data_IF_068036214137
#
_entry.id   IF_068036214137
#
_cell.length_a   1.000
_cell.length_b   1.000
_cell.length_c   1.000
_cell.angle_alpha   90.00
_cell.angle_beta   90.00
_cell.angle_gamma   90.00
#
_symmetry.space_group_name_H-M   'P 1'
#
loop_
_entity.id
_entity.type
_entity.pdbx_description
1 polymer ?
#
# COMPACT_ATOMS: atom_id res chain seq x y z
N UNK A 1 -26.03 1.85 17.76
CA UNK A 1 -25.05 2.75 17.92
C UNK A 1 -23.89 1.47 16.83
N UNK A 2 -23.99 1.40 14.98
CA UNK A 2 -22.14 1.14 14.93
C UNK A 2 -21.13 1.20 15.46
N UNK A 3 -20.31 0.36 15.72
CA UNK A 3 -18.77 0.64 16.08
C UNK A 3 -18.01 1.49 14.68
N UNK A 4 -18.13 2.39 15.42
CA UNK A 4 -16.86 3.22 14.26
C UNK A 4 -15.66 2.65 14.25
N UNK A 5 -15.33 2.06 12.82
CA UNK A 5 -14.65 1.11 12.71
C UNK A 5 -13.27 2.33 12.05
N UNK A 6 -12.51 2.70 12.13
CA UNK A 6 -11.06 3.55 12.07
C UNK A 6 -10.70 2.73 10.39
N UNK A 7 -10.01 3.91 9.89
CA UNK A 7 -9.67 3.79 8.93
C UNK A 7 -8.45 2.63 8.20
N UNK A 8 -8.42 1.77 7.15
CA UNK A 8 -7.05 1.19 7.47
C UNK A 8 -6.89 1.96 6.20
N UNK A 9 -4.94 1.11 6.23
CA UNK A 9 -4.45 1.81 4.61
C UNK A 9 -3.64 0.83 4.33
N UNK A 10 -4.42 0.50 2.50
CA UNK A 10 -3.46 -0.89 1.94
C UNK A 10 -2.79 0.13 0.96
N UNK A 11 -1.54 -1.08 1.18
CA UNK A 11 -0.25 -0.52 0.50
C UNK A 11 0.43 -1.58 -0.18
N UNK A 12 0.05 -0.95 -1.69
CA UNK A 12 0.36 -2.27 -2.87
C UNK A 12 1.45 -2.13 -2.87
N UNK A 13 2.00 -3.37 -2.86
CA UNK A 13 3.33 -4.09 -2.67
C UNK A 13 3.76 -5.09 -3.70
N UNK A 14 2.49 -5.73 -4.27
CA UNK A 14 3.43 -6.53 -5.05
C UNK A 14 3.87 -6.66 -6.57
N UNK A 15 4.15 -5.34 -7.32
CA UNK A 15 5.03 -5.20 -7.69
C UNK A 15 6.66 -4.83 -7.27
N UNK A 16 6.65 -4.80 -6.10
CA UNK A 16 8.12 -4.67 -5.61
C UNK A 16 8.91 -5.76 -5.57
N UNK A 17 10.43 -5.92 -6.34
CA UNK A 17 11.30 -6.91 -6.82
C UNK A 17 10.94 -7.36 -8.06
N UNK A 18 9.71 -7.26 -9.24
CA UNK A 18 9.85 -7.57 -10.61
C UNK A 18 10.61 -7.13 -11.40
N UNK A 19 11.41 -5.38 -11.29
CA UNK A 19 11.74 -4.64 -12.15
C UNK A 19 13.36 -5.12 -12.19
N UNK A 20 14.05 -5.29 -11.19
CA UNK A 20 15.19 -5.43 -10.85
C UNK A 20 16.00 -6.67 -10.55
N UNK A 21 15.10 -7.60 -11.00
CA UNK A 21 16.09 -9.12 -11.03
C UNK A 21 16.57 -9.85 -9.70
N UNK A 22 16.59 -8.55 -9.05
CA UNK A 22 17.68 -8.93 -7.39
C UNK A 22 16.52 -8.73 -5.81
N UNK A 23 14.82 -9.07 -6.27
CA UNK A 23 13.99 -9.51 -5.00
C UNK A 23 14.23 -8.04 -4.32
N UNK A 24 13.13 -8.23 -2.99
CA UNK A 24 13.15 -7.23 -2.49
C UNK A 24 14.46 -6.76 -1.04
N UNK A 25 15.18 -7.73 -0.92
CA UNK A 25 16.81 -7.64 -0.47
C UNK A 25 17.39 -6.51 -1.32
N UNK A 26 16.87 -5.81 -2.51
CA UNK A 26 17.49 -4.70 -3.21
C UNK A 26 16.53 -3.25 -3.19
N UNK A 27 15.69 -3.31 -1.97
CA UNK A 27 15.13 -1.83 -2.40
C UNK A 27 16.13 -0.87 -2.08
N UNK A 28 16.38 -0.28 -2.58
CA UNK A 28 17.23 1.11 -2.31
C UNK A 28 16.84 1.81 -1.07
N UNK A 29 17.86 2.08 -0.07
CA UNK A 29 17.44 3.24 0.84
C UNK A 29 17.67 4.45 0.84
N UNK A 30 16.52 5.07 1.25
CA UNK A 30 16.71 6.63 0.56
C UNK A 30 17.13 7.46 1.70
N UNK A 31 16.88 6.81 3.05
CA UNK A 31 17.01 7.71 4.64
C UNK A 31 18.52 7.16 4.78
N UNK A 32 19.03 7.94 5.73
CA UNK A 32 20.36 7.98 6.15
C UNK A 32 20.84 6.55 7.27
N UNK A 33 19.58 5.85 7.90
CA UNK A 33 20.43 5.07 8.49
C UNK A 33 19.56 3.98 7.63
N UNK A 34 19.30 3.71 6.33
CA UNK A 34 19.05 2.61 5.68
C UNK A 34 17.06 2.55 5.23
N UNK A 35 16.44 3.58 5.68
CA UNK A 35 14.98 3.44 5.58
C UNK A 35 14.40 3.55 3.72
N UNK A 36 13.65 2.57 3.55
CA UNK A 36 13.30 3.23 2.03
C UNK A 36 11.91 4.22 1.97
N UNK A 37 10.91 3.93 1.02
CA UNK A 37 10.21 5.08 0.77
C UNK A 37 9.09 4.66 1.92
N UNK A 38 8.57 3.12 1.89
CA UNK A 38 7.72 2.68 2.19
C UNK A 38 7.31 3.05 4.04
N UNK A 39 8.83 2.97 4.42
CA UNK A 39 8.97 3.43 5.96
C UNK A 39 8.47 4.61 6.68
N UNK A 40 8.50 5.62 5.56
CA UNK A 40 8.10 7.17 5.67
C UNK A 40 6.58 7.12 5.12
N UNK A 41 5.91 6.24 4.12
CA UNK A 41 4.73 5.99 3.97
C UNK A 41 3.86 5.64 5.14
N UNK A 42 4.49 4.64 5.96
CA UNK A 42 3.91 4.10 6.58
C UNK A 42 4.20 4.97 7.98
N UNK A 43 5.28 5.67 8.39
CA UNK A 43 5.55 6.24 9.46
C UNK A 43 4.46 7.48 9.61
N UNK A 44 4.06 8.69 8.39
CA UNK A 44 3.59 9.95 8.41
C UNK A 44 1.93 9.16 8.56
N UNK A 45 1.23 7.95 8.06
CA UNK A 45 0.17 7.44 8.83
C UNK A 45 -0.05 6.76 9.16
N UNK A 46 0.99 6.33 9.93
CA UNK A 46 0.85 6.54 11.85
C UNK A 46 0.76 7.21 12.59
N UNK A 47 1.26 8.37 12.21
CA UNK A 47 1.07 9.84 12.80
C UNK A 47 -0.40 10.18 12.32
N UNK A 48 -0.75 10.63 11.31
CA UNK A 48 -2.33 10.89 10.97
C UNK A 48 -3.42 9.82 11.68
N UNK A 49 -3.07 8.77 11.79
CA UNK A 49 -3.95 8.27 12.98
C UNK A 49 -4.39 6.64 12.39
N UNK A 50 -3.84 5.99 11.32
CA UNK A 50 -4.18 4.89 10.74
C UNK A 50 -3.01 4.13 11.78
N UNK A 51 -4.13 2.68 12.00
CA UNK A 51 -3.68 1.95 12.78
C UNK A 51 -3.86 0.25 12.26
N UNK A 52 -4.06 0.22 11.11
CA UNK A 52 -4.49 -1.32 10.69
C UNK A 52 -3.92 -1.29 8.90
N UNK A 53 -2.96 -1.66 9.03
CA UNK A 53 -2.33 -1.74 7.69
C UNK A 53 -1.86 -2.89 7.25
N UNK A 54 -2.32 -3.11 5.49
CA UNK A 54 -2.94 -4.29 4.51
C UNK A 54 -1.77 -3.64 3.68
N UNK A 55 -0.56 -4.95 3.67
CA UNK A 55 0.66 -5.19 2.82
C UNK A 55 -0.15 -6.11 1.56
N UNK A 56 -0.72 -5.25 0.59
CA UNK A 56 -0.85 -6.37 -1.16
C UNK A 56 0.17 -6.76 -1.13
N UNK A 57 0.75 -8.04 -1.54
CA UNK A 57 1.83 -9.24 -2.08
C UNK A 57 1.79 -9.95 -2.67
N UNK A 58 2.76 -10.41 -3.38
CA UNK A 58 2.40 -11.91 -4.28
C UNK A 58 2.83 -12.80 -3.08
N UNK A 59 2.57 -13.98 -3.04
CA UNK A 59 2.48 -15.02 -2.11
C UNK A 59 4.23 -15.82 -2.77
N UNK A 60 4.90 -15.73 -3.74
CA UNK A 60 6.20 -15.82 -4.01
C UNK A 60 7.75 -15.06 -3.38
N UNK A 61 6.71 -13.37 -2.94
CA UNK A 61 8.02 -12.63 -2.24
C UNK A 61 7.58 -12.62 -0.66
N UNK A 62 6.83 -13.37 -0.21
CA UNK A 62 6.07 -13.26 1.04
C UNK A 62 7.05 -13.23 2.39
N UNK A 63 8.19 -14.56 2.06
CA UNK A 63 8.98 -14.75 3.09
C UNK A 63 9.87 -13.24 2.75
N UNK A 64 10.52 -12.72 1.66
CA UNK A 64 11.52 -11.75 1.62
C UNK A 64 11.06 -10.83 2.04
N UNK A 65 9.52 -10.22 2.00
CA UNK A 65 8.81 -9.25 2.49
C UNK A 65 8.64 -9.42 3.87
N UNK A 66 8.31 -10.20 4.70
CA UNK A 66 8.50 -10.06 6.14
C UNK A 66 9.51 -9.99 6.94
N UNK A 67 10.92 -10.46 6.46
CA UNK A 67 11.93 -10.39 6.73
C UNK A 67 12.67 -9.11 6.61
N UNK A 68 12.63 -8.56 5.71
CA UNK A 68 13.04 -7.23 5.51
C UNK A 68 12.30 -6.28 5.50
N UNK A 69 10.98 -6.30 5.60
CA UNK A 69 9.69 -5.35 5.82
C UNK A 69 9.41 -5.40 6.50
N UNK A 70 8.17 -6.64 6.65
CA UNK A 70 7.15 -6.49 7.78
C UNK A 70 7.56 -6.53 9.29
N UNK A 71 8.81 -7.74 9.34
CA UNK A 71 8.76 -8.20 10.78
C UNK A 71 9.42 -7.54 11.84
N UNK A 72 10.32 -6.51 10.71
CA UNK A 72 11.17 -5.06 11.08
C UNK A 72 10.18 -4.18 11.42
N UNK A 73 9.05 -3.54 11.11
CA UNK A 73 8.11 -2.66 10.71
C UNK A 73 7.20 -3.15 12.03
N UNK A 74 6.65 -4.37 12.20
CA UNK A 74 5.76 -4.27 13.23
C UNK A 74 6.47 -4.54 14.72
N UNK A 75 7.70 -5.14 14.77
CA UNK A 75 8.28 -4.73 16.06
C UNK A 75 8.29 -3.61 16.73
N UNK A 76 9.44 -2.45 15.62
CA UNK A 76 9.35 -0.84 15.82
C UNK A 76 7.73 -0.82 16.31
N UNK A 77 6.71 -1.16 15.92
CA UNK A 77 5.57 -0.51 15.71
C UNK A 77 4.55 -0.90 17.07
N UNK A 78 5.15 -2.07 17.40
CA UNK A 78 4.66 -2.74 18.58
C UNK A 78 3.89 -2.17 19.63
N UNK A 79 4.20 -1.13 20.04
CA UNK A 79 3.66 0.03 21.26
C UNK A 79 2.44 0.80 20.90
N UNK A 80 2.63 0.47 19.52
CA UNK A 80 1.83 2.28 19.03
C UNK A 80 0.11 1.36 19.08
N UNK A 81 -0.09 -0.18 18.99
CA UNK A 81 -1.34 -1.20 19.29
C UNK A 81 -1.84 -1.33 17.65
N UNK A 82 -0.72 -0.94 16.25
CA UNK A 82 -0.79 -1.21 15.19
C UNK A 82 -0.85 -2.92 14.66
N UNK A 83 -2.31 -3.01 13.67
CA UNK A 83 -2.10 -4.21 13.25
C UNK A 83 -1.95 -4.42 11.64
N UNK A 84 -1.20 -5.29 11.42
CA UNK A 84 -0.28 -5.74 10.36
C UNK A 84 -1.27 -6.90 9.38
N UNK A 85 -1.44 -6.63 8.57
CA UNK A 85 -2.03 -7.97 7.59
C UNK A 85 -1.54 -8.13 6.01
N UNK A 86 -1.69 -9.23 5.49
CA UNK A 86 -1.49 -9.08 4.30
C UNK A 86 -2.77 -10.27 3.30
N UNK A 87 -2.57 -9.35 2.12
CA UNK A 87 -3.65 -10.03 1.27
C UNK A 87 -2.34 -10.31 -0.07
N UNK A 88 -2.95 -11.30 -0.66
CA UNK A 88 -2.13 -11.56 -2.01
C UNK A 88 -2.93 -11.58 -3.55
N UNK A 89 -1.94 -10.35 -4.09
CA UNK A 89 -2.61 -10.77 -5.62
C UNK A 89 -1.82 -11.84 -6.40
N UNK A 90 -2.22 -12.47 -6.62
CA UNK A 90 -2.45 -13.76 -7.45
C UNK A 90 -3.22 -13.74 -9.27
N UNK A 91 -2.33 -14.11 -10.14
CA UNK A 91 -2.31 -14.13 -11.30
C UNK A 91 -3.70 -14.55 -12.12
N UNK A 92 -3.80 -16.00 -11.17
CA UNK A 92 -4.89 -17.58 -11.33
C UNK A 92 -6.16 -17.01 -10.19
N UNK A 93 -5.68 -16.16 -9.14
CA UNK A 93 -7.58 -15.81 -8.54
C UNK A 93 -8.28 -14.86 -9.13
N UNK A 94 -9.23 -15.50 -9.55
CA UNK A 94 -9.88 -14.88 -10.61
C UNK A 94 -11.73 -15.49 -10.57
N UNK A 95 -12.53 -14.85 -10.68
CA UNK A 95 -13.94 -14.89 -10.89
C UNK A 95 -13.96 -15.83 -11.49
N UNK A 96 -15.28 -17.04 -11.08
CA UNK A 96 -15.74 -17.98 -11.61
C UNK A 96 -15.98 -17.69 -13.50
N UNK A 97 -15.67 -18.77 -14.59
CA UNK A 97 -15.78 -18.51 -15.39
C UNK A 97 -14.43 -17.80 -16.17
N UNK A 98 -13.66 -17.36 -15.57
CA UNK A 98 -12.57 -16.71 -16.64
C UNK A 98 -11.51 -17.42 -15.97
N UNK A 99 -10.21 -17.80 -16.86
CA UNK A 99 -9.02 -18.39 -17.00
C UNK A 99 -8.05 -17.28 -17.33
N UNK A 100 -6.58 -17.51 -16.56
CA UNK A 100 -5.41 -17.04 -16.91
C UNK A 100 -4.83 -17.25 -18.85
N UNK A 101 -5.09 -15.65 -19.18
CA UNK A 101 -4.64 -16.00 -20.66
C UNK A 101 -3.13 -16.39 -20.84
N UNK A 102 -2.74 -17.63 -21.60
CA UNK A 102 -1.79 -17.73 -22.11
C UNK A 102 -0.25 -16.58 -22.02
N UNK A 103 0.19 -16.87 -21.84
CA UNK A 103 1.62 -15.60 -21.74
C UNK A 103 1.71 -14.58 -20.23
N UNK A 104 0.85 -14.33 -19.85
CA UNK A 104 0.34 -13.34 -18.93
C UNK A 104 1.08 -13.42 -17.93
N UNK A 105 2.14 -13.10 -17.63
CA UNK A 105 3.00 -12.36 -16.03
C UNK A 105 2.86 -11.43 -15.53
N UNK A 106 2.04 -10.19 -15.95
CA UNK A 106 1.96 -9.41 -15.19
C UNK A 106 0.19 -9.20 -14.35
N UNK A 107 0.45 -8.45 -13.21
CA UNK A 107 -0.54 -8.46 -12.49
C UNK A 107 -1.73 -8.06 -12.97
N UNK A 108 -2.82 -8.35 -12.42
CA UNK A 108 -3.76 -7.22 -13.18
C UNK A 108 -3.97 -6.28 -12.85
N UNK A 109 -4.12 -5.53 -12.43
CA UNK A 109 -4.09 -3.69 -12.10
C UNK A 109 -4.24 -3.57 -10.35
N UNK A 110 -4.47 -2.51 -10.34
CA UNK A 110 -4.95 -1.64 -8.96
C UNK A 110 -6.38 -2.20 -8.20
N UNK A 111 -7.13 -2.20 -9.16
CA UNK A 111 -8.55 -2.67 -8.80
C UNK A 111 -8.66 -3.87 -8.30
N UNK A 112 -7.91 -4.70 -8.93
CA UNK A 112 -8.14 -6.52 -8.43
C UNK A 112 -7.12 -6.88 -7.20
N UNK A 113 -5.75 -5.49 -7.18
CA UNK A 113 -4.93 -5.56 -5.59
C UNK A 113 -5.78 -5.23 -4.52
N UNK A 114 -6.90 -4.22 -4.75
CA UNK A 114 -7.70 -3.71 -3.71
C UNK A 114 -8.37 -4.59 -3.24
N UNK A 115 -9.34 -5.26 -4.31
CA UNK A 115 -10.34 -6.69 -4.50
C UNK A 115 -9.21 -7.48 -3.48
N UNK A 116 -8.57 -8.09 -3.80
CA UNK A 116 -8.00 -9.41 -2.68
C UNK A 116 -7.85 -8.61 -1.05
N UNK A 117 -8.04 -7.01 -0.83
CA UNK A 117 -8.31 -7.09 0.83
C UNK A 117 -9.50 -7.33 1.22
N UNK A 118 -11.03 -7.30 0.78
CA UNK A 118 -12.03 -7.44 0.85
C UNK A 118 -12.50 -8.23 2.36
N UNK A 119 -12.33 -9.56 2.26
CA UNK A 119 -11.62 -10.34 3.34
C UNK A 119 -11.60 -9.33 4.83
N UNK A 120 -10.16 -8.53 4.54
CA UNK A 120 -9.32 -8.22 5.41
C UNK A 120 -10.25 -6.54 5.86
N UNK A 121 -10.88 -5.73 5.20
CA UNK A 121 -11.55 -4.71 4.87
C UNK A 121 -12.52 -4.72 5.51
N UNK A 122 -13.05 -3.96 6.85
CA UNK A 122 -14.36 -4.00 7.58
C UNK A 122 -14.44 -2.34 7.98
N UNK A 123 -13.88 -1.59 7.34
CA UNK A 123 -14.50 -0.21 7.07
C UNK A 123 -13.88 0.93 6.30
N UNK A 124 -13.96 1.95 6.00
CA UNK A 124 -13.10 3.18 4.97
C UNK A 124 -11.80 2.58 5.27
N UNK A 125 -11.07 2.94 3.55
CA UNK A 125 -9.38 2.74 3.34
C UNK A 125 -9.14 3.65 2.51
N UNK A 126 -7.62 3.79 2.98
CA UNK A 126 -7.02 4.40 1.99
C UNK A 126 -6.22 3.41 1.13
N UNK A 127 -5.62 3.90 -0.11
CA UNK A 127 -4.68 3.20 -1.02
C UNK A 127 -3.52 3.58 -1.45
N UNK A 128 -2.32 3.03 -1.31
CA UNK A 128 -1.32 4.19 -1.72
C UNK A 128 -0.50 2.73 -2.22
N UNK A 129 0.71 3.20 -2.69
CA UNK A 129 1.80 2.33 -3.82
C UNK A 129 2.77 2.47 -2.63
N UNK A 130 3.66 1.37 -2.96
CA UNK A 130 4.44 1.06 -1.91
C UNK A 130 6.13 1.99 -2.39
N UNK A 131 5.93 2.63 -3.75
CA UNK A 131 7.24 2.84 -4.41
C UNK A 131 7.16 4.62 -4.16
N UNK A 132 6.19 4.98 -3.81
CA UNK A 132 5.75 6.48 -3.85
C UNK A 132 5.72 7.38 -2.99
N UNK A 133 6.13 8.43 -2.56
CA UNK A 133 6.21 9.27 -1.74
C UNK A 133 4.95 10.51 -1.59
N UNK A 134 4.52 10.19 -0.64
CA UNK A 134 2.96 11.24 -0.43
C UNK A 134 2.88 12.61 0.37
N UNK A 135 4.06 11.76 1.40
CA UNK A 135 4.08 13.18 2.19
C UNK A 135 3.54 13.49 3.56
N UNK A 136 3.12 13.98 4.24
CA UNK A 136 2.42 13.59 5.90
C UNK A 136 0.92 14.52 5.30
N UNK A 137 1.02 15.49 4.98
CA UNK A 137 -0.30 16.27 4.51
C UNK A 137 -1.18 15.52 3.93
N UNK A 138 -0.94 14.77 3.03
CA UNK A 138 -1.50 13.63 2.07
C UNK A 138 -2.46 12.92 2.82
N UNK A 139 -1.44 11.85 4.22
CA UNK A 139 -2.19 10.91 4.53
C UNK A 139 -2.98 11.95 5.78
N UNK A 140 -2.76 12.76 6.31
CA UNK A 140 -3.91 13.44 7.22
C UNK A 140 -5.10 13.86 7.01
N UNK A 141 -4.97 14.19 5.31
CA UNK A 141 -6.16 14.93 4.65
C UNK A 141 -7.22 13.60 4.54
N UNK A 142 -6.40 12.41 4.06
CA UNK A 142 -6.77 10.99 3.66
C UNK A 142 -7.97 10.58 4.98
N UNK A 143 -6.87 10.57 6.11
CA UNK A 143 -7.24 9.97 7.33
C UNK A 143 -8.44 10.86 8.01
N UNK A 144 -8.65 12.27 8.43
CA UNK A 144 -9.52 12.98 8.62
C UNK A 144 -10.72 13.13 7.61
N UNK A 145 -10.64 12.93 6.24
CA UNK A 145 -12.03 12.73 5.32
C UNK A 145 -12.74 11.14 5.67
N UNK A 146 -11.68 10.18 6.09
CA UNK A 146 -12.29 8.57 5.91
C UNK A 146 -13.09 8.54 7.44
N UNK A 147 -12.32 9.10 8.47
CA UNK A 147 -12.66 9.11 9.70
C UNK A 147 -13.98 10.02 10.06
N UNK A 148 -14.32 11.25 9.03
CA UNK A 148 -15.36 12.40 9.36
C UNK A 148 -16.88 11.48 8.61
N UNK A 149 -16.42 11.34 7.40
CA UNK A 149 -17.53 10.85 6.37
C UNK A 149 -18.07 9.45 6.70
N UNK A 150 -19.35 9.98 7.03
CA UNK A 150 -20.24 8.70 7.33
C UNK A 150 -21.04 8.02 5.95
N UNK A 151 -20.73 8.76 4.58
CA UNK A 151 -21.17 7.92 3.29
C UNK A 151 -20.42 6.91 2.66
N UNK A 152 -20.97 6.08 3.36
CA UNK A 152 -19.98 4.96 2.04
C UNK A 152 -19.93 4.96 0.58
N UNK A 153 -20.48 6.27 -0.10
CA UNK A 153 -20.46 6.51 -1.43
C UNK A 153 -19.16 7.12 -2.05
N UNK A 154 -18.95 8.00 -1.09
CA UNK A 154 -17.90 9.27 -0.85
C UNK A 154 -16.37 8.41 -1.14
N UNK A 155 -15.65 8.87 -2.39
CA UNK A 155 -14.56 8.75 -2.38
C UNK A 155 -13.24 10.01 -2.65
N UNK A 156 -12.40 9.79 -1.97
CA UNK A 156 -11.21 11.53 -2.00
C UNK A 156 -9.80 10.86 -2.82
N UNK A 157 -9.24 12.31 -3.09
CA UNK A 157 -8.22 11.47 -3.85
C UNK A 157 -7.06 12.62 -3.49
N UNK A 158 -6.00 12.61 -3.09
CA UNK A 158 -4.51 13.40 -2.24
C UNK A 158 -4.14 13.57 -4.25
N UNK A 159 -4.46 15.08 -4.35
CA UNK A 159 -4.26 15.89 -5.96
C UNK A 159 -2.61 16.57 -5.36
N UNK A 160 -2.41 16.27 -6.06
CA UNK A 160 -0.44 17.44 -6.49
C UNK A 160 -0.60 17.83 -7.63
N UNK A 161 0.07 19.30 -7.32
CA UNK A 161 0.51 20.22 -8.51
C UNK A 161 1.87 19.24 -9.15
N UNK A 162 0.85 19.05 -10.99
CA UNK A 162 1.60 18.23 -11.75
C UNK A 162 3.33 18.77 -11.66
N UNK A 163 3.50 19.72 -12.09
CA UNK A 163 4.81 20.24 -12.22
C UNK A 163 6.11 19.96 -11.00
N UNK A 164 5.74 19.98 -9.56
CA UNK A 164 6.50 19.17 -8.75
C UNK A 164 6.26 17.77 -8.71
N UNK A 165 5.52 17.28 -9.48
CA UNK A 165 6.35 15.70 -9.47
C UNK A 165 6.98 15.49 -10.77
N UNK A 166 6.69 16.34 -11.30
CA UNK A 166 8.02 16.27 -12.90
C UNK A 166 9.21 15.86 -12.50
N UNK A 167 10.43 15.21 -13.45
CA UNK A 167 11.24 14.66 -13.18
C UNK A 167 12.20 15.03 -14.30
N UNK A 168 13.56 15.49 -13.83
CA UNK A 168 14.75 16.09 -15.11
C UNK A 168 15.31 15.19 -15.56
N UNK A 169 15.44 13.75 -15.42
CA UNK A 169 15.78 12.71 -15.60
C UNK A 169 14.67 11.89 -16.55
N UNK A 170 13.98 12.43 -16.81
CA UNK A 170 13.19 11.79 -18.32
C UNK A 170 11.89 11.75 -17.78
N UNK A 171 11.17 11.25 -19.00
CA UNK A 171 9.33 11.28 -19.05
C UNK A 171 8.59 10.19 -17.84
N UNK A 172 7.57 10.85 -17.09
CA UNK A 172 7.23 9.97 -15.77
C UNK A 172 5.24 10.65 -16.46
N UNK A 173 5.40 9.28 -16.02
CA UNK A 173 3.96 9.18 -16.01
C UNK A 173 2.90 9.19 -14.87
N UNK A 174 2.07 10.30 -14.84
CA UNK A 174 1.26 10.17 -14.00
C UNK A 174 -0.08 9.89 -13.98
N UNK A 175 -1.06 9.79 -13.10
CA UNK A 175 -2.78 9.36 -13.15
C UNK A 175 -2.95 10.71 -12.89
#
# INVERSE_FOLDING_TARGET
>A
MGRHVKPALVIMAAGIGSRYGGGIKQLEPVGANGEIIMDYSIHDALAAGFRKIIFVIRHDIEQDFREVIGDRIEKETAHLGVSFHYAFQELDDLPAGYSLPQGRSKPWGTGQAVLCCKEILDGPFAVINADDYYGKQAFRNLYDFLEENEDECQFCMAGFVLKNTLSDNGAVTRG
#
